data_IF_837134873571
#
_entry.id   IF_837134873571
#
_cell.length_a   1.000
_cell.length_b   1.000
_cell.length_c   1.000
_cell.angle_alpha   90.00
_cell.angle_beta   90.00
_cell.angle_gamma   90.00
#
_symmetry.space_group_name_H-M   'P 1'
#
loop_
_entity.id
_entity.type
_entity.pdbx_description
1 polymer ?
#
# COMPACT_ATOMS: atom_id res chain seq x y z
N UNK A 1 20.19 22.52 16.04
CA UNK A 1 19.52 21.26 16.25
C UNK A 1 18.18 21.31 14.90
N UNK A 2 18.43 20.50 14.14
CA UNK A 2 16.79 20.05 13.14
C UNK A 2 16.31 19.38 13.59
N UNK A 3 14.94 19.26 14.29
CA UNK A 3 14.18 18.11 14.38
C UNK A 3 12.70 18.15 13.74
N UNK A 4 12.73 17.34 12.64
CA UNK A 4 11.77 17.09 11.49
C UNK A 4 10.14 16.38 12.26
N UNK A 5 9.14 17.33 12.36
CA UNK A 5 8.39 16.94 12.69
C UNK A 5 7.73 15.32 12.42
N UNK A 6 7.26 14.28 12.64
CA UNK A 6 6.63 12.73 12.32
C UNK A 6 5.32 12.50 12.65
N UNK A 7 4.49 11.88 12.29
CA UNK A 7 3.46 11.44 12.39
C UNK A 7 2.95 10.02 12.50
N UNK A 8 3.52 9.20 13.72
CA UNK A 8 3.64 7.83 13.54
C UNK A 8 2.26 7.02 13.94
N UNK A 9 1.98 5.69 13.51
CA UNK A 9 0.43 4.77 13.79
C UNK A 9 1.51 3.44 14.34
N UNK A 10 0.62 2.80 15.17
CA UNK A 10 0.84 1.64 15.20
C UNK A 10 -0.49 0.46 15.62
N UNK A 11 -0.80 -0.57 14.78
CA UNK A 11 -1.69 -1.50 14.51
C UNK A 11 -1.52 -2.71 14.87
N UNK A 12 -2.43 -3.23 16.25
CA UNK A 12 -2.19 -4.52 16.84
C UNK A 12 -3.24 -5.59 17.25
N UNK A 13 -3.31 -6.44 17.06
CA UNK A 13 -4.86 -7.11 17.11
C UNK A 13 -5.49 -7.00 16.44
N UNK A 14 -6.81 -7.56 16.19
CA UNK A 14 -7.29 -7.72 14.94
C UNK A 14 -7.85 -6.70 14.01
N UNK A 15 -8.30 -6.83 13.15
CA UNK A 15 -8.22 -6.10 12.41
C UNK A 15 -9.76 -5.20 12.39
N UNK A 16 -10.48 -5.91 12.66
CA UNK A 16 -12.13 -5.19 13.24
C UNK A 16 -12.42 -5.52 14.49
N UNK A 17 -13.50 -5.17 15.22
CA UNK A 17 -14.02 -5.68 16.12
C UNK A 17 -14.85 -6.89 15.60
N UNK A 18 -14.71 -7.52 16.74
CA UNK A 18 -15.80 -8.96 16.50
C UNK A 18 -16.89 -8.62 16.62
N UNK A 19 -17.82 -9.62 15.48
CA UNK A 19 -18.56 -9.35 14.49
C UNK A 19 -19.73 -10.20 14.08
N UNK A 20 -20.41 -10.75 13.65
CA UNK A 20 -21.42 -11.80 13.66
C UNK A 20 -21.23 -12.31 11.68
N UNK A 21 -21.07 -10.44 10.59
CA UNK A 21 -20.74 -10.55 9.26
C UNK A 21 -19.52 -11.03 8.59
N UNK A 22 -18.46 -10.69 9.42
CA UNK A 22 -16.70 -10.85 9.07
C UNK A 22 -15.89 -11.74 10.00
N UNK A 23 -15.24 -12.79 9.14
CA UNK A 23 -14.42 -13.31 10.29
C UNK A 23 -13.13 -13.02 10.79
N UNK A 24 -13.40 -13.26 12.35
CA UNK A 24 -12.10 -12.39 12.99
C UNK A 24 -10.34 -12.81 12.04
N UNK A 25 -9.62 -11.77 12.28
CA UNK A 25 -8.66 -11.93 11.31
C UNK A 25 -7.21 -10.68 12.00
N UNK A 26 -6.22 -11.08 12.28
CA UNK A 26 -5.28 -9.88 12.77
C UNK A 26 -4.82 -9.03 11.89
N UNK A 27 -4.70 -7.60 12.30
CA UNK A 27 -4.16 -6.71 11.05
C UNK A 27 -3.14 -7.32 10.65
N UNK A 28 -2.68 -6.50 9.32
CA UNK A 28 -1.64 -6.97 8.23
C UNK A 28 -0.91 -5.94 7.78
N UNK A 29 -0.21 -6.08 7.14
CA UNK A 29 0.73 -5.04 6.16
C UNK A 29 -0.10 -3.80 5.68
N UNK A 30 -1.37 -4.49 4.80
CA UNK A 30 -2.15 -3.54 3.91
C UNK A 30 -3.13 -3.17 4.82
N UNK A 31 -3.33 -3.11 6.23
CA UNK A 31 -4.17 -2.27 7.00
C UNK A 31 -3.64 -1.15 7.25
N UNK A 32 -2.14 -1.23 7.58
CA UNK A 32 -1.08 -0.24 7.95
C UNK A 32 -1.22 0.38 7.13
N UNK A 33 -0.86 0.14 5.61
CA UNK A 33 -1.23 0.56 4.46
C UNK A 33 -1.83 1.62 3.55
N UNK A 34 -3.25 1.31 4.03
CA UNK A 34 -4.34 1.71 3.67
C UNK A 34 -4.77 3.05 4.75
N UNK A 35 -4.25 2.99 6.41
CA UNK A 35 -4.16 4.20 6.93
C UNK A 35 -3.35 5.00 6.41
N UNK A 36 -1.63 4.57 6.11
CA UNK A 36 -1.09 5.47 5.35
C UNK A 36 -1.57 6.17 4.05
N UNK A 37 -1.98 5.80 3.14
CA UNK A 37 -2.96 6.51 2.08
C UNK A 37 -3.92 7.02 2.16
N UNK A 38 -5.09 6.78 3.06
CA UNK A 38 -5.89 7.26 3.83
C UNK A 38 -5.33 9.17 4.17
N UNK A 39 -3.86 9.02 5.29
CA UNK A 39 -3.18 10.32 6.06
C UNK A 39 -2.84 11.11 4.80
N UNK A 40 -2.03 10.55 3.42
CA UNK A 40 -1.89 11.33 2.59
C UNK A 40 -2.93 11.14 0.82
N UNK A 41 -4.04 11.17 1.47
CA UNK A 41 -5.44 11.21 0.72
C UNK A 41 -4.74 12.29 -0.88
N UNK A 42 -5.25 11.93 -1.59
CA UNK A 42 -4.97 12.60 -3.29
C UNK A 42 -3.72 12.64 -3.30
N UNK A 43 -2.99 11.71 -2.66
CA UNK A 43 -1.42 12.13 -2.97
C UNK A 43 -0.96 10.39 -4.05
N UNK A 44 -0.04 10.82 -4.58
CA UNK A 44 0.66 9.56 -5.25
C UNK A 44 1.28 8.82 -4.72
N UNK A 45 1.32 7.61 -3.46
CA UNK A 45 2.23 7.34 -2.57
C UNK A 45 2.85 6.21 -2.87
N UNK A 46 3.90 5.69 -3.49
CA UNK A 46 4.73 4.32 -3.67
C UNK A 46 4.96 3.94 -2.51
N UNK A 47 4.93 2.54 -2.09
CA UNK A 47 5.84 1.75 -1.49
C UNK A 47 6.95 0.72 -1.73
N UNK A 48 8.12 1.16 -1.45
CA UNK A 48 9.14 0.91 -2.01
C UNK A 48 9.98 -0.01 -1.10
N UNK A 49 9.97 -1.84 -1.50
CA UNK A 49 10.67 -2.88 -0.52
C UNK A 49 11.94 -1.98 -0.18
N UNK A 50 12.34 -2.25 1.17
CA UNK A 50 13.33 -2.00 2.05
C UNK A 50 13.60 -2.20 3.39
N UNK A 51 15.18 -1.93 3.73
CA UNK A 51 15.10 -2.78 5.50
C UNK A 51 15.17 -1.57 5.80
N UNK A 52 15.02 -1.96 7.06
CA UNK A 52 14.87 -1.02 8.42
C UNK A 52 15.32 -1.74 10.05
N UNK A 53 16.07 -1.53 10.71
CA UNK A 53 16.77 -2.16 11.91
C UNK A 53 15.84 -2.42 12.78
N UNK A 54 14.56 -1.63 13.01
CA UNK A 54 13.61 -2.06 13.90
C UNK A 54 12.18 -3.43 13.35
N UNK A 55 12.22 -3.28 12.05
CA UNK A 55 11.06 -3.53 11.45
C UNK A 55 11.87 -4.92 10.79
N UNK A 56 10.63 -5.97 10.64
CA UNK A 56 11.17 -7.00 9.74
C UNK A 56 11.77 -7.01 8.47
N UNK A 57 12.54 -7.72 8.17
CA UNK A 57 13.59 -7.53 6.84
C UNK A 57 13.09 -7.97 5.23
N UNK A 58 11.50 -8.72 5.42
CA UNK A 58 10.91 -8.57 4.29
C UNK A 58 9.38 -8.52 4.25
N UNK A 59 9.04 -7.52 5.32
CA UNK A 59 7.65 -7.06 5.22
C UNK A 59 7.81 -5.59 5.46
N UNK A 60 8.96 -4.88 5.15
CA UNK A 60 9.12 -3.15 5.10
C UNK A 60 9.38 -2.94 4.44
N UNK A 61 8.40 -1.65 3.98
CA UNK A 61 8.37 -0.72 2.69
C UNK A 61 9.17 1.02 3.48
N UNK A 62 10.05 1.89 2.57
CA UNK A 62 9.67 2.75 2.37
C UNK A 62 8.64 3.44 1.72
N UNK A 63 8.27 4.80 2.62
CA UNK A 63 6.86 5.81 1.80
C UNK A 63 7.73 6.51 1.14
N UNK A 64 7.17 6.51 -0.36
CA UNK A 64 7.79 7.55 -1.38
C UNK A 64 6.63 8.29 -1.85
N UNK A 65 7.04 9.67 -1.99
CA UNK A 65 6.09 10.59 -2.65
C UNK A 65 6.95 11.73 -3.33
N UNK A 66 6.50 11.73 -4.47
CA UNK A 66 7.13 12.38 -5.40
C UNK A 66 9.00 12.47 -5.83
N UNK A 67 9.18 10.95 -5.74
CA UNK A 67 10.41 10.55 -5.87
C UNK A 67 11.27 10.85 -4.15
N UNK A 68 10.87 11.18 -3.49
CA UNK A 68 11.30 11.47 -1.85
C UNK A 68 10.49 10.49 -1.17
N UNK A 69 11.97 9.97 -0.12
CA UNK A 69 11.35 8.95 1.16
C UNK A 69 10.78 9.60 2.42
N UNK A 70 9.37 9.79 2.29
CA UNK A 70 9.06 10.69 3.51
C UNK A 70 8.99 9.90 4.77
N UNK A 71 8.96 8.52 4.82
CA UNK A 71 8.85 7.76 5.97
C UNK A 71 8.95 6.20 5.40
N UNK A 72 8.59 5.10 6.69
CA UNK A 72 8.81 3.61 6.67
C UNK A 72 7.51 3.12 6.55
N UNK A 73 7.31 1.86 6.75
CA UNK A 73 6.01 1.00 7.37
C UNK A 73 6.54 -0.38 7.17
N UNK A 74 5.89 -1.45 8.51
CA UNK A 74 6.56 -2.64 8.55
C UNK A 74 5.92 -2.99 9.55
N UNK A 75 5.98 -4.45 9.13
CA UNK A 75 5.89 -5.51 10.69
C UNK A 75 7.11 -5.16 11.59
N UNK A 76 7.20 -4.86 13.22
CA UNK A 76 8.12 -4.81 14.09
C UNK A 76 8.87 -6.42 13.54
N UNK A 77 10.18 -6.17 13.81
CA UNK A 77 11.26 -6.87 13.87
C UNK A 77 11.11 -8.32 14.78
N UNK A 78 10.88 -9.26 14.73
CA UNK A 78 10.73 -10.72 15.27
C UNK A 78 11.83 -10.51 17.04
N UNK A 79 12.82 -10.12 16.46
CA UNK A 79 13.47 -9.95 17.80
C UNK A 79 12.65 -8.61 19.03
N UNK A 80 11.87 -7.91 18.92
CA UNK A 80 11.52 -6.94 19.57
C UNK A 80 10.25 -7.64 20.01
N UNK A 81 9.77 -8.39 18.85
CA UNK A 81 8.01 -9.35 19.37
C UNK A 81 8.78 -10.13 20.59
N UNK A 82 9.67 -10.57 20.96
CA UNK A 82 10.14 -11.71 21.59
C UNK A 82 10.68 -10.74 22.57
N UNK A 83 11.35 -9.78 22.39
CA UNK A 83 12.16 -8.88 23.92
C UNK A 83 10.76 -8.33 24.98
N UNK A 84 9.97 -8.07 23.85
CA UNK A 84 8.97 -7.35 24.64
C UNK A 84 7.20 -8.57 24.57
N UNK A 85 7.65 -9.65 24.81
CA UNK A 85 6.96 -11.32 25.15
C UNK A 85 5.55 -10.85 24.46
N UNK A 86 5.40 -10.01 23.15
CA UNK A 86 4.40 -9.32 22.20
C UNK A 86 3.67 -10.93 21.10
N UNK A 87 2.54 -11.24 21.23
CA UNK A 87 2.39 -12.60 21.16
C UNK A 87 1.78 -12.84 19.67
N UNK A 88 2.01 -11.66 19.05
CA UNK A 88 1.21 -11.14 17.96
C UNK A 88 2.38 -10.21 17.00
N UNK A 89 1.84 -10.75 15.62
CA UNK A 89 2.95 -9.15 15.41
C UNK A 89 2.67 -7.97 15.18
N UNK A 90 3.04 -6.59 15.22
CA UNK A 90 2.85 -5.19 15.45
C UNK A 90 3.03 -4.79 14.24
N UNK A 91 2.52 -4.26 13.77
CA UNK A 91 2.67 -2.90 12.00
C UNK A 91 3.01 -1.69 12.78
N UNK A 92 3.57 -0.94 12.56
CA UNK A 92 3.94 0.33 12.18
C UNK A 92 4.68 1.07 11.38
N UNK A 93 4.05 2.39 11.31
CA UNK A 93 4.57 3.21 10.46
C UNK A 93 5.16 4.60 10.90
N UNK A 94 5.78 5.37 10.16
CA UNK A 94 6.18 6.49 10.27
C UNK A 94 6.61 7.78 9.21
N UNK A 95 5.18 8.80 8.68
CA UNK A 95 5.31 9.78 8.18
C UNK A 95 6.35 11.14 8.22
N UNK A 96 6.83 12.03 7.63
CA UNK A 96 6.89 13.34 7.46
C UNK A 96 5.68 14.14 8.00
N UNK A 97 5.38 15.03 9.09
CA UNK A 97 3.84 15.50 9.13
C UNK A 97 4.17 16.55 7.89
N UNK A 98 5.17 17.31 7.11
CA UNK A 98 5.28 17.86 5.92
C UNK A 98 4.31 17.62 5.01
N UNK A 99 4.68 16.02 5.07
CA UNK A 99 3.79 15.74 3.85
C UNK A 99 2.63 15.66 4.32
N UNK A 100 1.89 14.89 5.20
CA UNK A 100 0.88 14.56 5.60
C UNK A 100 -0.05 16.07 5.76
N UNK A 101 0.31 17.45 6.32
CA UNK A 101 -0.01 18.30 5.82
C UNK A 101 -0.14 19.07 5.05
N UNK A 102 0.37 18.94 3.88
CA UNK A 102 0.54 19.39 2.58
C UNK A 102 -0.74 19.50 2.08
N UNK A 103 -1.89 19.98 1.51
CA UNK A 103 -2.52 20.13 1.06
C UNK A 103 -2.94 20.35 -0.29
N UNK A 104 -3.50 19.47 -1.12
CA UNK A 104 -3.67 20.06 -2.54
C UNK A 104 -5.11 20.25 -2.55
N UNK A 105 -5.35 21.34 -3.41
CA UNK A 105 -6.44 21.75 -3.41
C UNK A 105 -7.19 21.12 -4.40
N UNK A 106 -8.70 20.55 -4.05
CA UNK A 106 -9.75 19.81 -4.55
C UNK A 106 -9.81 20.67 -5.61
N UNK A 107 -9.70 20.25 -7.28
CA UNK A 107 -9.95 20.73 -8.05
C UNK A 107 -11.51 20.36 -8.53
N UNK A 108 -12.69 20.80 -8.87
CA UNK A 108 -13.97 20.56 -9.35
C UNK A 108 -13.99 19.93 -10.82
N UNK A 109 -13.97 18.88 -11.28
CA UNK A 109 -13.97 18.21 -11.76
C UNK A 109 -15.77 17.57 -12.44
N UNK A 110 -16.00 18.48 -13.57
CA UNK A 110 -17.26 17.94 -14.00
C UNK A 110 -18.00 16.20 -13.62
N UNK A 111 -18.69 16.08 -13.56
CA UNK A 111 -19.10 14.77 -13.82
C UNK A 111 -19.64 14.29 -15.12
N UNK A 112 -19.42 13.24 -15.77
CA UNK A 112 -19.62 13.02 -16.79
C UNK A 112 -21.16 12.43 -16.88
N UNK A 113 -21.77 12.89 -18.03
CA UNK A 113 -22.85 12.59 -18.57
C UNK A 113 -22.97 10.92 -19.32
N UNK A 114 -21.90 10.52 -19.50
CA UNK A 114 -21.92 9.04 -19.97
C UNK A 114 -21.70 8.02 -18.75
N UNK A 115 -21.99 6.49 -19.25
CA UNK A 115 -22.48 5.89 -18.75
C UNK A 115 -20.34 5.23 -18.92
N UNK A 116 -20.13 4.69 -17.97
CA UNK A 116 -18.91 4.02 -17.63
C UNK A 116 -19.21 2.29 -18.63
N UNK A 117 -18.10 2.37 -19.05
CA UNK A 117 -17.80 0.90 -19.78
C UNK A 117 -16.82 -0.13 -18.66
N UNK A 118 -16.63 -0.95 -18.33
CA UNK A 118 -15.67 -1.69 -17.55
C UNK A 118 -15.20 -2.99 -18.70
N UNK A 119 -14.23 -3.10 -18.41
CA UNK A 119 -13.51 -4.06 -18.88
C UNK A 119 -11.98 -4.32 -18.40
N UNK A 120 -12.31 -5.97 -18.11
CA UNK A 120 -11.34 -6.81 -16.95
C UNK A 120 -10.14 -6.93 -18.60
N UNK A 121 -8.98 -7.13 -18.08
CA UNK A 121 -7.89 -7.81 -18.49
C UNK A 121 -6.60 -8.53 -17.75
N UNK A 122 -6.48 -9.75 -18.57
CA UNK A 122 -5.44 -10.07 -17.54
C UNK A 122 -4.00 -10.51 -18.46
N UNK A 123 -3.16 -10.33 -17.44
CA UNK A 123 -1.93 -9.73 -17.95
C UNK A 123 -0.90 -11.09 -17.01
N UNK A 124 -0.47 -11.88 -17.78
CA UNK A 124 0.64 -12.89 -17.54
C UNK A 124 1.86 -12.15 -17.83
N UNK A 125 2.91 -11.89 -15.98
CA UNK A 125 3.82 -11.62 -15.99
C UNK A 125 5.20 -12.00 -15.01
N UNK A 126 6.16 -11.70 -14.92
CA UNK A 126 7.34 -12.57 -13.95
C UNK A 126 7.04 -12.29 -12.61
N UNK A 127 6.88 -13.22 -11.48
CA UNK A 127 6.42 -13.05 -10.46
C UNK A 127 7.43 -11.63 -9.69
N UNK A 128 8.26 -11.18 -10.01
CA UNK A 128 9.31 -10.64 -10.04
C UNK A 128 8.66 -8.91 -10.22
N UNK A 129 8.07 -8.54 -10.86
CA UNK A 129 7.33 -7.51 -11.66
C UNK A 129 6.18 -7.04 -10.53
N UNK A 130 6.34 -5.61 -9.84
CA UNK A 130 5.90 -5.26 -9.40
C UNK A 130 4.77 -5.03 -9.51
N UNK A 131 3.41 -4.77 -8.78
CA UNK A 131 2.47 -3.94 -9.13
C UNK A 131 2.20 -2.76 -10.16
N UNK A 132 3.09 -1.68 -9.55
CA UNK A 132 3.26 -0.32 -9.70
C UNK A 132 3.92 -0.39 -10.91
N UNK A 133 4.51 -1.22 -11.48
CA UNK A 133 5.46 -1.38 -13.37
C UNK A 133 4.30 -1.64 -13.76
N UNK A 134 3.31 -2.23 -13.40
CA UNK A 134 2.03 -2.73 -14.58
C UNK A 134 1.21 -1.22 -14.50
N UNK A 135 0.95 -0.96 -13.56
CA UNK A 135 0.18 0.07 -13.73
C UNK A 135 0.70 1.47 -14.33
N UNK A 136 1.99 1.86 -14.56
CA UNK A 136 2.53 2.75 -14.80
C UNK A 136 2.38 2.56 -16.40
N UNK A 137 3.21 1.35 -16.77
CA UNK A 137 2.78 0.73 -18.08
C UNK A 137 1.51 1.31 -18.48
N UNK A 138 0.51 0.79 -17.92
CA UNK A 138 -1.01 0.81 -18.10
C UNK A 138 -1.60 2.08 -18.56
N UNK A 139 -0.84 3.40 -17.42
CA UNK A 139 -1.19 4.70 -17.84
C UNK A 139 -0.72 5.44 -18.58
N UNK A 140 0.87 5.02 -18.51
CA UNK A 140 1.78 5.63 -20.03
C UNK A 140 0.87 5.49 -21.21
N UNK A 141 0.32 4.43 -21.64
CA UNK A 141 -0.03 3.87 -22.45
C UNK A 141 -1.90 4.35 -23.02
N UNK A 142 -2.28 4.37 -21.73
CA UNK A 142 -4.05 4.63 -21.57
C UNK A 142 -4.14 6.34 -22.51
N UNK A 143 -5.81 5.88 -22.78
CA UNK A 143 -6.37 7.34 -23.80
C UNK A 143 -7.03 7.91 -22.68
N UNK A 144 -7.18 9.71 -22.75
CA UNK A 144 -8.02 10.11 -22.17
C UNK A 144 -9.41 9.63 -21.33
N UNK A 145 -9.65 8.66 -22.10
CA UNK A 145 -11.10 7.91 -21.94
C UNK A 145 -11.14 6.88 -20.49
N UNK A 146 -9.87 6.31 -20.05
CA UNK A 146 -9.73 6.12 -19.14
C UNK A 146 -9.70 6.50 -17.81
N UNK A 147 -11.09 6.25 -17.46
CA UNK A 147 -11.08 7.09 -15.89
C UNK A 147 -10.32 6.15 -14.86
N UNK A 148 -9.97 5.26 -14.81
CA UNK A 148 -9.51 4.53 -13.43
C UNK A 148 -8.80 3.05 -13.87
N UNK A 149 -7.73 2.70 -13.23
CA UNK A 149 -7.38 1.36 -13.25
C UNK A 149 -6.73 0.84 -12.08
N UNK A 150 -7.59 -0.42 -11.97
CA UNK A 150 -7.01 -1.10 -10.38
C UNK A 150 -7.21 -2.70 -10.88
N UNK A 151 -5.85 -2.59 -10.36
CA UNK A 151 -5.70 -4.50 -9.90
C UNK A 151 -6.90 -5.61 -9.02
N UNK A 152 -7.63 -6.21 -8.94
CA UNK A 152 -8.89 -6.91 -8.57
C UNK A 152 -8.05 -8.25 -8.12
N UNK A 153 -7.40 -8.86 -8.60
CA UNK A 153 -6.98 -10.31 -8.44
C UNK A 153 -5.31 -10.35 -8.56
N UNK A 154 -4.81 -11.69 -8.50
CA UNK A 154 -3.69 -11.95 -8.42
C UNK A 154 -3.85 -13.49 -8.67
N UNK A 155 -3.45 -14.03 -9.53
CA UNK A 155 -3.74 -15.64 -9.56
C UNK A 155 -2.48 -15.94 -9.58
N UNK A 156 -1.71 -17.72 -8.65
CA UNK A 156 -0.75 -17.98 -8.81
C UNK A 156 -1.22 -19.95 -8.65
N UNK A 157 -0.88 -20.18 -9.70
CA UNK A 157 -1.27 -21.54 -10.08
C UNK A 157 -1.65 -22.77 -10.91
N UNK A 158 -1.98 -23.43 -11.56
CA UNK A 158 -1.95 -23.84 -12.42
C UNK A 158 -2.24 -23.58 -13.81
N UNK A 159 -1.45 -24.01 -15.21
CA UNK A 159 -1.86 -23.06 -16.42
C UNK A 159 -0.94 -21.89 -16.53
N UNK A 160 -0.19 -21.37 -15.28
CA UNK A 160 0.76 -20.02 -15.59
C UNK A 160 2.05 -20.85 -15.64
N UNK A 161 3.48 -20.30 -16.81
CA UNK A 161 4.46 -21.12 -16.87
C UNK A 161 5.19 -20.82 -15.30
N UNK A 162 6.35 -21.59 -15.25
CA UNK A 162 7.04 -21.50 -13.91
C UNK A 162 7.78 -20.35 -13.66
N UNK A 163 7.32 -19.41 -12.86
CA UNK A 163 8.02 -17.89 -12.13
C UNK A 163 7.02 -17.23 -12.63
N UNK A 164 6.06 -17.04 -13.07
CA UNK A 164 4.74 -16.25 -13.51
C UNK A 164 3.84 -15.67 -12.64
N UNK A 165 2.88 -15.25 -12.81
CA UNK A 165 1.40 -14.45 -11.90
C UNK A 165 0.43 -13.97 -13.29
N UNK A 166 -0.35 -13.90 -12.63
CA UNK A 166 -1.63 -13.43 -13.52
C UNK A 166 -2.06 -12.31 -12.38
N UNK A 167 -2.20 -10.93 -13.15
CA UNK A 167 -2.86 -9.88 -12.66
C UNK A 167 -3.74 -9.46 -13.31
#
# INVERSE_FOLDING_TARGET
FVQNERVGGLLYGSALPEQWGEKSRSVDFYDAKADVEALLAGKAVQFVKAAHPALHPGRTAEIVLDGQTIGFIGELHPQWLQKYDLPQAALGFEVDMAAVAAKEKAAYRPVSKFQPVRRDLAFVMPEEMSHDSLLSALRGESSRLVQEISVFDVYRGAGLPEGMKSL
#
